data_IF_061877644439
#
_entry.id   IF_061877644439
#
_cell.length_a   1.000
_cell.length_b   1.000
_cell.length_c   1.000
_cell.angle_alpha   90.00
_cell.angle_beta   90.00
_cell.angle_gamma   90.00
#
_symmetry.space_group_name_H-M   'P 1'
#
loop_
_entity.id
_entity.type
_entity.pdbx_description
1 polymer ?
#
# COMPACT_ATOMS: atom_id res chain seq x y z
N UNK A 1 -13.82 -15.16 25.76
CA UNK A 1 -14.49 -14.80 24.83
C UNK A 1 -13.47 -13.32 24.83
N UNK A 2 -12.79 -12.88 25.51
CA UNK A 2 -11.50 -11.57 25.48
C UNK A 2 -10.81 -11.67 24.54
N UNK A 3 -10.32 -13.27 24.28
CA UNK A 3 -9.15 -13.92 23.26
C UNK A 3 -9.45 -13.24 21.92
N UNK A 4 -10.61 -13.79 21.63
CA UNK A 4 -11.37 -13.59 20.41
C UNK A 4 -11.66 -12.26 19.73
N UNK A 5 -11.62 -11.27 20.95
CA UNK A 5 -11.89 -10.04 20.85
C UNK A 5 -10.37 -9.31 20.50
N UNK A 6 -9.48 -9.75 21.07
CA UNK A 6 -7.81 -9.42 20.94
C UNK A 6 -8.00 -9.82 19.45
N UNK A 7 -7.71 -10.76 19.16
CA UNK A 7 -7.28 -11.30 18.03
C UNK A 7 -8.15 -10.84 16.83
N UNK A 8 -9.49 -10.37 16.67
CA UNK A 8 -10.02 -9.41 16.10
C UNK A 8 -9.83 -8.18 15.34
N UNK A 9 -8.77 -7.64 17.04
CA UNK A 9 -7.96 -6.10 16.64
C UNK A 9 -7.16 -6.37 16.30
N UNK A 10 -5.87 -7.54 16.82
CA UNK A 10 -4.73 -7.70 15.90
C UNK A 10 -5.11 -8.13 14.47
N UNK A 11 -5.92 -8.66 14.08
CA UNK A 11 -5.93 -8.69 12.46
C UNK A 11 -6.56 -7.49 12.09
N UNK A 12 -7.44 -6.51 12.54
CA UNK A 12 -7.58 -5.21 12.00
C UNK A 12 -6.33 -4.04 12.04
N UNK A 13 -5.68 -4.69 13.08
CA UNK A 13 -4.03 -3.61 12.98
C UNK A 13 -3.51 -3.95 11.93
N UNK A 14 -3.04 -5.34 11.33
CA UNK A 14 -2.14 -5.31 10.44
C UNK A 14 -3.31 -5.19 9.18
N UNK A 15 -4.18 -5.15 8.86
CA UNK A 15 -4.81 -4.67 7.88
C UNK A 15 -4.69 -3.40 7.60
N UNK A 16 -4.25 -2.46 8.40
CA UNK A 16 -4.18 -1.08 8.86
C UNK A 16 -2.84 -0.89 8.35
N UNK A 17 -1.48 -1.27 8.64
CA UNK A 17 -0.60 -1.37 8.61
C UNK A 17 -0.19 -2.07 7.06
N UNK A 18 -0.78 -3.18 6.70
CA UNK A 18 -0.71 -3.48 5.25
C UNK A 18 -1.35 -2.22 4.18
N UNK A 19 -2.01 -1.91 4.71
CA UNK A 19 -2.51 -0.43 3.88
C UNK A 19 -1.85 0.27 3.76
N UNK A 20 -1.25 0.82 5.07
CA UNK A 20 -0.21 1.59 4.86
C UNK A 20 0.93 1.28 4.12
N UNK A 21 1.61 0.56 4.54
CA UNK A 21 2.92 0.18 3.06
C UNK A 21 2.17 -0.01 1.81
N UNK A 22 1.17 -0.27 1.32
CA UNK A 22 0.57 -0.27 0.10
C UNK A 22 0.59 1.35 -0.41
N UNK A 23 0.41 2.21 0.18
CA UNK A 23 0.17 3.71 -0.09
C UNK A 23 1.97 4.51 0.30
N UNK A 24 2.52 4.20 1.13
CA UNK A 24 3.79 4.35 1.26
C UNK A 24 4.66 4.05 -0.35
N UNK A 25 4.02 2.91 -0.54
CA UNK A 25 5.13 1.75 -1.97
C UNK A 25 4.54 2.92 -2.90
N UNK A 26 2.69 3.37 -3.17
CA UNK A 26 2.82 4.37 -4.34
C UNK A 26 3.30 5.25 -4.26
N UNK A 27 3.36 6.13 -3.51
CA UNK A 27 3.75 7.27 -3.07
C UNK A 27 5.19 7.49 -3.62
N UNK A 28 6.17 6.06 -3.40
CA UNK A 28 7.89 6.50 -3.66
C UNK A 28 8.02 5.66 -4.95
N UNK A 29 6.92 5.24 -5.30
CA UNK A 29 6.48 5.28 -7.14
C UNK A 29 6.41 6.31 -8.02
N UNK A 30 5.31 7.42 -7.36
CA UNK A 30 4.73 8.27 -7.62
C UNK A 30 6.29 9.52 -7.78
N UNK A 31 6.86 9.49 -6.58
CA UNK A 31 7.66 10.63 -6.52
C UNK A 31 8.92 10.28 -7.50
N UNK A 32 9.40 8.66 -7.81
CA UNK A 32 10.13 8.48 -8.41
C UNK A 32 9.73 8.58 -10.34
N UNK A 33 8.74 8.43 -10.41
CA UNK A 33 8.01 9.10 -11.90
C UNK A 33 8.02 10.21 -12.37
N UNK A 34 7.70 11.50 -11.11
CA UNK A 34 8.22 12.78 -10.94
C UNK A 34 9.13 13.18 -11.38
N UNK A 35 10.07 12.98 -10.29
CA UNK A 35 11.35 12.89 -10.50
C UNK A 35 12.09 12.62 -11.85
N UNK A 36 12.13 12.00 -12.74
CA UNK A 36 12.31 11.08 -14.25
C UNK A 36 13.17 9.79 -13.46
N UNK A 37 13.55 9.71 -12.65
CA UNK A 37 14.06 8.59 -12.11
C UNK A 37 13.24 7.13 -12.91
N UNK A 38 12.05 6.71 -12.81
CA UNK A 38 11.14 5.80 -13.71
C UNK A 38 10.61 6.95 -14.99
N UNK A 39 10.34 5.83 -15.73
CA UNK A 39 8.91 6.30 -16.84
C UNK A 39 7.73 5.71 -16.71
N UNK A 40 6.76 6.85 -16.08
CA UNK A 40 5.57 6.55 -16.57
C UNK A 40 5.46 5.54 -17.50
N UNK A 41 3.93 4.48 -17.08
CA UNK A 41 3.68 3.38 -17.75
C UNK A 41 2.45 3.36 -17.40
N UNK A 42 1.49 3.31 -18.55
CA UNK A 42 0.04 3.12 -18.33
C UNK A 42 -0.20 1.82 -18.34
N UNK A 43 -1.27 1.13 -16.95
CA UNK A 43 -1.94 0.00 -16.78
C UNK A 43 -2.89 -0.39 -18.27
N UNK A 44 -3.42 0.53 -18.22
CA UNK A 44 -4.79 0.72 -18.91
C UNK A 44 -4.31 1.14 -20.80
N UNK A 45 -3.08 1.13 -20.82
CA UNK A 45 -3.04 1.69 -22.56
C UNK A 45 -2.03 0.78 -22.81
N UNK A 46 -2.66 -0.40 -23.81
CA UNK A 46 -1.60 -1.78 -23.76
C UNK A 46 -0.99 -1.32 -25.15
N UNK A 47 0.60 -1.41 -24.93
CA UNK A 47 1.61 -1.18 -26.36
C UNK A 47 1.54 -1.27 -27.71
#
# INVERSE_FOLDING_TARGET
MLDRKRAAVVARIRKLEDSVDYIDFKQSLYDAVLSGELPYRSNLIAR
#
